data_IF_368951767042
#
_entry.id   IF_368951767042
#
_cell.length_a   1.000
_cell.length_b   1.000
_cell.length_c   1.000
_cell.angle_alpha   90.00
_cell.angle_beta   90.00
_cell.angle_gamma   90.00
#
_symmetry.space_group_name_H-M   'P 1'
#
loop_
_entity.id
_entity.type
_entity.pdbx_description
1 polymer ?
#
# COMPACT_ATOMS: atom_id res chain seq x y z
N UNK A 1 -19.37 -1.38 -20.46
CA UNK A 1 -20.56 -1.54 -21.58
C UNK A 1 -21.00 -2.98 -21.02
N UNK A 2 -22.49 -2.63 -21.15
CA UNK A 2 -22.96 -3.84 -20.82
C UNK A 2 -23.19 -5.28 -21.64
N UNK A 3 -22.87 -6.07 -22.06
CA UNK A 3 -22.80 -7.14 -23.14
C UNK A 3 -23.19 -8.10 -22.40
N UNK A 4 -24.97 -8.14 -22.35
CA UNK A 4 -25.45 -9.27 -21.56
C UNK A 4 -25.30 -10.45 -22.28
N UNK A 5 -24.38 -11.13 -23.13
CA UNK A 5 -24.27 -12.42 -23.29
C UNK A 5 -23.96 -13.16 -22.12
N UNK A 6 -24.51 -14.60 -21.88
CA UNK A 6 -24.09 -15.45 -21.40
C UNK A 6 -22.44 -16.26 -21.86
N UNK A 7 -21.38 -15.33 -20.98
CA UNK A 7 -20.33 -16.28 -21.20
C UNK A 7 -20.02 -17.21 -20.86
N UNK A 8 -19.38 -18.47 -21.60
CA UNK A 8 -19.33 -19.26 -21.75
C UNK A 8 -18.64 -19.34 -20.55
N UNK A 9 -18.38 -21.08 -20.10
CA UNK A 9 -17.05 -21.23 -19.07
C UNK A 9 -15.48 -21.00 -19.53
N UNK A 10 -15.83 -21.56 -20.51
CA UNK A 10 -14.31 -21.03 -21.51
C UNK A 10 -13.56 -19.68 -21.95
N UNK A 11 -14.93 -18.74 -22.02
CA UNK A 11 -14.30 -17.30 -22.26
C UNK A 11 -14.05 -16.74 -20.96
N UNK A 12 -14.53 -16.93 -20.00
CA UNK A 12 -14.49 -16.83 -18.23
C UNK A 12 -13.16 -16.93 -18.35
N UNK A 13 -12.57 -18.48 -18.43
CA UNK A 13 -11.63 -19.14 -18.50
C UNK A 13 -10.15 -17.97 -19.07
N UNK A 14 -10.04 -17.68 -20.43
CA UNK A 14 -9.39 -17.09 -21.52
C UNK A 14 -9.12 -15.49 -20.91
N UNK A 15 -10.51 -15.06 -20.36
CA UNK A 15 -10.57 -13.76 -19.84
C UNK A 15 -9.49 -13.54 -18.73
N UNK A 16 -9.82 -14.57 -17.75
CA UNK A 16 -9.09 -14.54 -16.25
C UNK A 16 -8.14 -14.36 -16.71
N UNK A 17 -7.04 -15.78 -17.39
CA UNK A 17 -5.79 -15.16 -17.71
C UNK A 17 -5.57 -14.44 -18.51
N UNK A 18 -5.63 -13.64 -18.94
CA UNK A 18 -5.47 -12.28 -19.38
C UNK A 18 -5.54 -10.80 -18.89
N UNK A 19 -6.22 -10.88 -17.56
CA UNK A 19 -6.59 -10.20 -16.44
C UNK A 19 -5.84 -10.27 -15.32
N UNK A 20 -5.09 -11.55 -14.86
CA UNK A 20 -4.40 -11.53 -13.77
C UNK A 20 -3.03 -11.43 -14.40
N UNK A 21 -2.37 -10.52 -13.20
CA UNK A 21 -1.07 -10.90 -13.33
C UNK A 21 -0.26 -10.77 -11.94
N UNK A 22 0.76 -10.97 -11.61
CA UNK A 22 0.94 -12.21 -10.50
C UNK A 22 3.27 -10.88 -10.32
N UNK A 23 3.74 -11.03 -9.47
CA UNK A 23 5.31 -10.72 -9.91
C UNK A 23 5.29 -10.76 -8.46
N UNK A 24 6.89 -11.79 -8.77
CA UNK A 24 7.83 -12.24 -7.82
C UNK A 24 9.20 -12.10 -7.68
N UNK A 25 9.74 -12.18 -6.83
CA UNK A 25 11.13 -11.48 -6.51
C UNK A 25 11.95 -13.33 -6.72
N UNK A 26 11.45 -13.74 -6.48
CA UNK A 26 12.22 -15.52 -5.49
C UNK A 26 11.83 -16.37 -6.80
N UNK A 27 12.87 -17.10 -7.27
CA UNK A 27 12.97 -17.81 -8.27
C UNK A 27 12.08 -18.98 -8.10
N UNK A 28 12.24 -19.69 -6.63
CA UNK A 28 11.26 -20.77 -6.13
C UNK A 28 10.02 -20.54 -5.64
N UNK A 29 9.42 -19.64 -4.84
CA UNK A 29 8.18 -18.72 -5.03
C UNK A 29 7.26 -18.64 -6.27
N UNK A 30 8.26 -18.25 -7.42
CA UNK A 30 7.96 -17.93 -8.54
C UNK A 30 7.40 -19.05 -9.43
N UNK A 31 8.51 -20.14 -9.35
CA UNK A 31 8.27 -22.03 -9.71
C UNK A 31 6.88 -22.14 -9.01
N UNK A 32 6.77 -22.11 -7.77
CA UNK A 32 5.65 -22.56 -6.58
C UNK A 32 4.25 -21.98 -7.11
N UNK A 33 4.06 -20.75 -7.30
CA UNK A 33 2.97 -19.88 -7.93
C UNK A 33 2.47 -20.16 -8.91
N UNK A 34 3.59 -20.88 -10.28
CA UNK A 34 3.06 -20.91 -11.50
C UNK A 34 2.43 -22.24 -11.07
N UNK A 35 3.06 -23.60 -10.73
CA UNK A 35 2.42 -24.64 -10.43
C UNK A 35 1.10 -24.71 -9.54
N UNK A 36 0.82 -23.86 -8.39
CA UNK A 36 -0.17 -23.75 -7.34
C UNK A 36 -1.40 -22.94 -8.19
N UNK A 37 -0.79 -22.44 -9.49
CA UNK A 37 -1.92 -21.85 -10.03
C UNK A 37 -2.48 -22.22 -11.37
N UNK A 38 -1.30 -23.02 -11.84
CA UNK A 38 -2.32 -24.13 -12.82
C UNK A 38 -2.81 -25.34 -12.16
N UNK A 39 -2.68 -25.98 -11.08
CA UNK A 39 -3.34 -26.92 -10.50
C UNK A 39 -4.85 -26.43 -9.83
N UNK A 40 -4.31 -24.76 -9.58
CA UNK A 40 -5.92 -24.01 -9.32
C UNK A 40 -6.90 -24.18 -10.06
N UNK A 41 -6.27 -23.37 -11.29
CA UNK A 41 -7.17 -23.10 -12.69
C UNK A 41 -7.71 -24.97 -13.24
N UNK A 42 -6.88 -26.02 -12.85
CA UNK A 42 -7.01 -27.13 -13.56
C UNK A 42 -8.63 -27.60 -12.23
N UNK A 43 -8.60 -27.32 -11.87
CA UNK A 43 -9.19 -27.91 -10.47
C UNK A 43 -10.97 -27.10 -10.98
N UNK A 44 -10.38 -25.97 -10.65
CA UNK A 44 -12.19 -24.94 -11.09
C UNK A 44 -12.53 -24.97 -12.41
N UNK A 45 -11.80 -24.86 -13.52
CA UNK A 45 -11.87 -25.07 -14.35
C UNK A 45 -12.26 -26.31 -15.55
N UNK A 46 -11.91 -27.50 -14.59
CA UNK A 46 -11.78 -29.15 -15.21
C UNK A 46 -10.95 -29.17 -16.22
N UNK A 47 -9.98 -28.03 -16.51
CA UNK A 47 -9.29 -28.21 -17.60
C UNK A 47 -8.11 -27.66 -17.51
N UNK A 48 -6.68 -28.50 -18.02
CA UNK A 48 -5.62 -28.09 -17.66
C UNK A 48 -4.97 -26.92 -18.67
N UNK A 49 -4.09 -26.00 -18.05
CA UNK A 49 -3.26 -25.03 -18.85
C UNK A 49 -3.11 -25.81 -20.49
N UNK A 50 -3.47 -24.46 -21.48
CA UNK A 50 -2.97 -25.13 -22.93
C UNK A 50 -1.12 -25.06 -22.90
N UNK A 51 -0.73 -25.37 -23.76
CA UNK A 51 0.43 -24.79 -24.42
C UNK A 51 1.03 -23.22 -24.32
N UNK A 52 -0.13 -23.21 -25.28
CA UNK A 52 -0.01 -21.28 -25.02
C UNK A 52 -0.67 -20.61 -24.06
N UNK A 53 -1.36 -21.06 -23.11
CA UNK A 53 -1.55 -21.11 -22.11
C UNK A 53 -1.03 -20.03 -21.16
N UNK A 54 -0.11 -19.06 -21.13
CA UNK A 54 0.49 -18.33 -20.26
C UNK A 54 -0.03 -17.67 -18.95
N UNK A 55 0.33 -17.81 -17.87
CA UNK A 55 0.14 -17.10 -16.61
C UNK A 55 0.96 -16.00 -16.47
N UNK A 56 0.62 -14.95 -16.20
CA UNK A 56 1.11 -13.50 -16.17
C UNK A 56 1.68 -13.41 -15.08
N UNK A 57 2.46 -14.58 -14.35
CA UNK A 57 3.60 -14.16 -13.18
C UNK A 57 5.35 -13.59 -13.77
N UNK A 58 5.42 -13.09 -13.17
CA UNK A 58 6.94 -12.04 -13.52
C UNK A 58 7.64 -12.35 -12.54
N UNK A 59 8.85 -13.08 -12.73
CA UNK A 59 10.22 -12.76 -12.20
C UNK A 59 10.60 -11.68 -12.09
N UNK A 60 10.37 -10.50 -10.99
CA UNK A 60 11.27 -9.38 -11.49
C UNK A 60 10.75 -8.48 -9.75
N UNK A 61 11.40 -7.21 -9.67
CA UNK A 61 11.43 -6.99 -8.39
C UNK A 61 10.25 -5.36 -8.53
N UNK A 62 9.35 -6.07 -8.61
CA UNK A 62 8.03 -4.84 -8.61
C UNK A 62 8.23 -3.50 -8.24
N UNK A 63 9.25 -2.99 -7.32
CA UNK A 63 9.42 -1.50 -7.17
C UNK A 63 10.78 -1.24 -7.83
N UNK A 64 10.95 -1.86 -8.88
CA UNK A 64 12.32 -1.28 -9.70
C UNK A 64 12.08 -0.60 -10.75
N UNK A 65 12.60 0.71 -10.49
CA UNK A 65 11.92 1.85 -11.74
C UNK A 65 13.14 1.97 -13.00
N UNK A 66 12.46 1.67 -13.95
CA UNK A 66 13.13 2.23 -15.72
C UNK A 66 14.45 2.73 -15.46
N UNK A 67 14.55 3.50 -14.49
CA UNK A 67 16.08 4.27 -14.82
C UNK A 67 17.10 3.19 -13.71
N UNK A 68 16.41 2.30 -12.79
CA UNK A 68 17.37 1.34 -11.77
C UNK A 68 17.59 -0.23 -13.23
N UNK A 69 17.90 -0.11 -13.88
CA UNK A 69 17.55 -1.09 -14.78
C UNK A 69 18.58 -1.45 -15.37
N UNK A 70 19.39 -0.54 -15.84
CA UNK A 70 21.07 -0.52 -16.20
C UNK A 70 21.80 -1.37 -15.33
N UNK A 71 21.44 -1.91 -13.83
CA UNK A 71 21.91 -2.47 -13.41
C UNK A 71 21.85 -4.26 -13.50
N UNK A 72 20.64 -4.64 -14.67
CA UNK A 72 20.08 -5.33 -15.02
C UNK A 72 20.63 -5.87 -16.43
N UNK A 73 21.24 -5.40 -17.02
CA UNK A 73 21.71 -5.34 -18.38
C UNK A 73 22.63 -6.34 -18.53
N UNK A 74 22.53 -7.63 -19.54
CA UNK A 74 23.59 -8.66 -19.39
C UNK A 74 23.13 -9.61 -18.81
N UNK A 75 22.07 -9.76 -18.02
CA UNK A 75 21.61 -11.18 -16.89
C UNK A 75 20.97 -11.83 -18.83
N UNK A 76 20.81 -13.70 -18.13
CA UNK A 76 20.21 -14.25 -19.01
C UNK A 76 19.49 -13.59 -19.94
N UNK A 77 19.04 -14.12 -20.78
CA UNK A 77 18.05 -13.14 -21.99
C UNK A 77 16.62 -13.82 -20.96
N UNK A 78 16.21 -14.44 -20.54
CA UNK A 78 15.26 -14.57 -19.85
C UNK A 78 15.24 -13.30 -18.59
N UNK A 79 15.49 -13.55 -17.63
CA UNK A 79 15.57 -11.89 -16.38
C UNK A 79 14.85 -10.77 -17.41
N UNK A 80 15.94 -10.48 -18.87
CA UNK A 80 15.71 -9.68 -19.64
C UNK A 80 14.05 -9.25 -20.23
N UNK A 81 13.64 -10.93 -20.40
CA UNK A 81 12.46 -10.49 -20.81
C UNK A 81 11.24 -10.35 -19.92
N UNK A 82 11.65 -10.84 -18.68
CA UNK A 82 10.58 -10.78 -18.04
C UNK A 82 10.89 -9.66 -17.28
N UNK A 83 11.84 -8.75 -17.09
CA UNK A 83 11.99 -7.52 -16.75
C UNK A 83 11.21 -6.97 -17.65
N UNK A 84 11.22 -6.67 -19.11
CA UNK A 84 10.55 -6.16 -19.91
C UNK A 84 9.22 -6.10 -19.98
N UNK A 85 8.94 -7.41 -20.04
CA UNK A 85 7.04 -7.65 -19.30
C UNK A 85 7.02 -6.64 -18.30
N UNK A 86 7.99 -7.03 -17.18
CA UNK A 86 7.27 -6.44 -16.25
C UNK A 86 6.89 -4.69 -16.17
N UNK A 87 7.87 -4.08 -16.83
CA UNK A 87 7.84 -2.91 -16.79
C UNK A 87 6.34 -2.00 -17.82
N UNK A 88 6.05 -3.10 -19.12
CA UNK A 88 4.99 -3.19 -19.82
C UNK A 88 3.80 -3.03 -19.54
N UNK A 89 3.68 -4.12 -18.63
CA UNK A 89 2.28 -4.04 -18.14
C UNK A 89 2.07 -3.23 -16.75
N UNK A 90 3.41 -2.61 -15.67
CA UNK A 90 3.32 -1.44 -14.69
C UNK A 90 2.89 -0.11 -15.61
N UNK A 91 3.67 0.05 -16.84
CA UNK A 91 3.44 1.21 -17.69
C UNK A 91 1.82 1.05 -18.17
N UNK A 92 1.50 0.14 -19.24
CA UNK A 92 0.43 0.37 -20.27
C UNK A 92 -1.36 -0.43 -19.60
N UNK A 93 -0.68 -1.24 -18.69
CA UNK A 93 -2.04 -1.97 -18.38
C UNK A 93 -3.13 -1.51 -17.19
N UNK A 94 -4.10 -1.24 -17.18
CA UNK A 94 -5.22 -0.57 -15.82
C UNK A 94 -5.12 -1.72 -14.71
N UNK A 95 -4.66 -1.59 -14.09
CA UNK A 95 -4.43 -2.16 -12.79
C UNK A 95 -5.65 -1.96 -11.99
N UNK A 96 -7.05 -2.34 -12.24
CA UNK A 96 -8.41 -1.82 -10.89
C UNK A 96 -7.73 -2.52 -9.94
N UNK A 97 -7.40 -3.57 -9.58
CA UNK A 97 -7.54 -4.15 -7.95
C UNK A 97 -5.95 -4.75 -7.74
N UNK A 98 -4.96 -4.11 -7.08
CA UNK A 98 -3.95 -5.08 -6.15
C UNK A 98 -4.29 -5.51 -4.70
N UNK A 99 -3.54 -6.73 -4.72
CA UNK A 99 -3.66 -6.88 -3.50
C UNK A 99 -2.45 -8.10 -3.27
N UNK A 100 -2.49 -8.85 -2.36
CA UNK A 100 -1.15 -9.73 -1.47
C UNK A 100 -0.91 -9.48 -0.30
N UNK A 101 0.14 -10.08 0.64
CA UNK A 101 1.34 -9.91 1.19
C UNK A 101 2.63 -8.99 1.10
N UNK A 102 2.66 -7.97 1.31
CA UNK A 102 3.94 -7.33 1.15
C UNK A 102 4.96 -7.50 1.89
N UNK A 103 6.37 -7.38 1.43
CA UNK A 103 6.99 -8.16 2.41
C UNK A 103 7.50 -6.78 3.76
N UNK A 104 7.85 -7.62 5.11
CA UNK A 104 8.13 -6.57 6.32
C UNK A 104 9.60 -6.54 5.84
N UNK A 105 9.83 -5.03 6.01
CA UNK A 105 11.55 -5.38 6.30
C UNK A 105 11.94 -3.46 6.37
N UNK A 106 12.13 -2.99 7.64
CA UNK A 106 12.42 -2.10 7.88
C UNK A 106 13.98 -1.09 7.47
N UNK A 107 14.40 -2.17 7.16
CA UNK A 107 15.52 -1.80 6.00
C UNK A 107 15.61 -2.45 4.76
N UNK A 108 14.45 -1.78 3.58
CA UNK A 108 14.40 -1.53 2.21
C UNK A 108 15.92 -1.48 1.57
N UNK A 109 16.00 -2.93 0.91
CA UNK A 109 17.27 -3.40 -0.07
C UNK A 109 16.61 -2.38 -1.39
N UNK A 110 15.63 -1.77 -1.73
CA UNK A 110 15.07 -1.17 -2.32
C UNK A 110 15.40 0.37 -2.54
N UNK A 111 16.58 0.95 -2.74
CA UNK A 111 17.17 2.10 -2.64
C UNK A 111 16.95 2.65 -3.71
N UNK A 112 16.99 4.53 -3.53
CA UNK A 112 16.81 4.74 -5.10
C UNK A 112 16.04 5.99 -5.28
N UNK A 113 15.49 6.04 -6.54
CA UNK A 113 13.90 6.45 -6.84
C UNK A 113 12.96 6.69 -6.09
N UNK A 114 12.66 5.01 -6.05
CA UNK A 114 11.05 5.09 -5.09
C UNK A 114 11.76 5.43 -4.02
N UNK A 115 12.62 5.05 -2.93
CA UNK A 115 12.70 5.87 -1.94
C UNK A 115 12.47 7.27 -1.94
N UNK A 116 13.52 8.10 -2.43
CA UNK A 116 12.56 9.30 -2.75
C UNK A 116 11.14 9.94 -2.97
N UNK A 117 10.87 9.19 -3.46
CA UNK A 117 9.31 9.54 -3.88
C UNK A 117 8.20 9.24 -2.52
N UNK A 118 8.55 8.18 -1.89
CA UNK A 118 7.99 7.63 -0.65
C UNK A 118 8.61 8.88 0.12
N UNK A 119 9.78 8.99 0.80
CA UNK A 119 10.39 10.22 1.55
C UNK A 119 9.55 11.45 1.00
N UNK A 120 9.48 12.56 0.15
CA UNK A 120 8.37 13.27 -0.53
C UNK A 120 7.55 13.29 -0.52
N UNK A 121 6.26 12.13 -0.56
CA UNK A 121 4.61 12.37 -0.34
C UNK A 121 4.38 12.16 0.76
N UNK A 122 5.11 10.76 2.19
CA UNK A 122 4.82 10.30 3.35
C UNK A 122 5.79 11.44 4.29
N UNK A 123 6.75 11.36 4.11
CA UNK A 123 7.94 11.79 5.07
C UNK A 123 7.74 13.63 4.80
N UNK A 124 6.72 14.20 4.73
CA UNK A 124 6.69 15.40 4.82
C UNK A 124 5.21 15.57 5.70
N UNK A 125 5.32 16.80 6.47
CA UNK A 125 4.38 17.49 7.16
C UNK A 125 2.90 17.55 7.13
N UNK A 126 1.91 16.76 7.52
CA UNK A 126 0.60 17.16 6.90
C UNK A 126 0.38 18.55 6.66
N UNK A 127 0.45 19.63 7.28
CA UNK A 127 0.38 20.90 7.24
C UNK A 127 0.81 22.02 6.48
N UNK A 128 2.28 21.26 5.94
CA UNK A 128 2.29 21.54 4.49
C UNK A 128 2.28 21.32 3.56
N UNK A 129 1.83 20.01 3.53
CA UNK A 129 1.37 19.56 2.35
C UNK A 129 0.43 20.53 1.66
N UNK A 130 -0.84 21.60 2.02
CA UNK A 130 -1.40 22.28 1.43
C UNK A 130 -0.56 23.48 0.84
N UNK A 131 0.00 23.75 1.84
CA UNK A 131 0.97 25.05 1.72
C UNK A 131 1.08 25.44 -0.36
N UNK A 132 0.87 26.44 -1.02
CA UNK A 132 1.13 27.10 -1.95
C UNK A 132 2.67 27.82 -1.96
N UNK A 133 3.04 27.56 -2.69
CA UNK A 133 4.96 27.72 -2.24
C UNK A 133 5.40 28.47 -3.56
N UNK A 134 4.33 28.78 -4.57
CA UNK A 134 4.41 30.07 -5.60
C UNK A 134 3.22 30.31 -5.57
N UNK A 135 2.58 31.25 -6.95
CA UNK A 135 1.47 31.49 -6.99
C UNK A 135 0.75 30.51 -7.25
N UNK A 136 -0.31 30.33 -7.13
CA UNK A 136 -1.49 29.28 -7.25
C UNK A 136 -0.48 27.68 -7.60
N UNK A 137 0.61 27.15 -6.87
CA UNK A 137 1.52 26.57 -6.95
C UNK A 137 1.51 25.21 -5.48
N UNK A 138 1.03 24.43 -5.29
CA UNK A 138 1.13 23.62 -4.60
C UNK A 138 2.20 22.68 -4.27
N UNK A 139 2.76 22.45 -2.92
CA UNK A 139 3.97 21.62 -2.71
C UNK A 139 3.36 20.75 -3.31
N UNK A 140 2.64 19.89 -3.10
CA UNK A 140 2.42 18.69 -3.33
C UNK A 140 2.65 18.39 -5.15
N UNK A 141 2.16 19.47 -5.45
CA UNK A 141 2.06 19.87 -7.56
C UNK A 141 3.62 19.75 -8.32
N UNK A 142 4.16 20.93 -7.08
CA UNK A 142 5.67 20.82 -7.64
C UNK A 142 6.60 19.35 -7.18
N UNK A 143 6.35 18.39 -6.00
CA UNK A 143 6.79 17.37 -5.98
C UNK A 143 6.44 16.29 -6.43
N UNK A 144 5.43 16.40 -7.60
CA UNK A 144 4.87 15.21 -8.27
C UNK A 144 5.82 15.82 -9.63
N UNK A 145 5.42 16.52 -10.04
CA UNK A 145 6.50 17.42 -11.14
C UNK A 145 7.88 17.25 -11.05
N UNK A 146 8.74 17.11 -10.16
CA UNK A 146 9.68 16.80 -10.04
C UNK A 146 10.20 15.50 -9.99
N UNK A 147 9.34 14.90 -9.45
CA UNK A 147 9.43 13.44 -9.49
C UNK A 147 9.49 12.52 -10.93
N UNK A 148 8.49 13.06 -11.97
CA UNK A 148 8.12 12.68 -12.71
C UNK A 148 9.26 13.44 -14.25
N UNK A 149 9.92 14.50 -13.63
CA UNK A 149 11.05 14.77 -14.16
C UNK A 149 12.52 14.06 -13.99
N UNK A 150 12.38 13.39 -12.90
CA UNK A 150 13.51 12.71 -12.65
C UNK A 150 13.16 11.44 -13.18
N UNK A 151 12.02 10.52 -13.63
CA UNK A 151 11.29 9.65 -14.13
C UNK A 151 12.06 9.51 -15.74
N UNK A 152 12.15 10.74 -16.22
CA UNK A 152 11.40 10.86 -17.66
C UNK A 152 13.66 11.13 -18.24
N UNK A 153 14.09 11.31 -17.47
CA UNK A 153 14.96 11.95 -18.11
C UNK A 153 16.74 11.21 -17.98
N UNK A 154 17.85 11.53 -18.92
CA UNK A 154 19.24 10.58 -18.71
C UNK A 154 19.98 11.91 -17.82
N UNK A 155 19.93 11.13 -16.83
CA UNK A 155 21.62 11.36 -16.26
C UNK A 155 22.29 13.59 -15.96
N UNK A 156 21.72 14.24 -16.66
CA UNK A 156 22.38 15.50 -16.60
C UNK A 156 21.53 16.06 -15.58
N UNK A 157 19.81 16.91 -16.18
CA UNK A 157 19.15 17.35 -15.37
C UNK A 157 18.01 17.00 -14.22
N UNK A 158 18.33 15.13 -14.41
CA UNK A 158 17.85 14.60 -13.44
C UNK A 158 18.62 15.16 -12.06
N UNK A 159 19.56 15.24 -12.10
CA UNK A 159 20.62 15.50 -10.38
C UNK A 159 19.79 17.31 -10.06
N UNK A 160 19.33 18.03 -10.78
CA UNK A 160 19.14 19.16 -10.43
C UNK A 160 17.50 18.97 -9.94
N UNK A 161 16.63 18.36 -10.31
CA UNK A 161 15.89 18.13 -9.95
C UNK A 161 15.58 17.33 -8.58
N UNK A 162 16.14 16.10 -8.23
CA UNK A 162 16.79 15.39 -7.15
C UNK A 162 17.30 16.24 -6.27
N UNK A 163 18.23 17.38 -6.30
CA UNK A 163 18.62 17.96 -5.61
C UNK A 163 17.56 19.17 -4.95
N UNK A 164 17.08 19.35 -5.65
CA UNK A 164 15.79 20.57 -5.61
C UNK A 164 14.66 19.58 -4.34
N UNK A 165 14.16 18.45 -4.71
CA UNK A 165 13.41 17.28 -4.60
C UNK A 165 14.01 17.32 -2.84
N UNK A 166 14.74 17.18 -2.68
CA UNK A 166 15.99 16.67 -1.20
C UNK A 166 15.66 17.95 -0.55
N UNK A 167 15.68 19.39 -0.90
CA UNK A 167 15.73 20.44 -0.67
C UNK A 167 14.30 20.63 -0.11
N UNK A 168 13.42 20.45 -0.72
CA UNK A 168 11.98 20.39 -0.07
C UNK A 168 11.64 19.48 0.65
N UNK A 169 11.92 18.52 1.05
CA UNK A 169 11.24 17.48 1.55
C UNK A 169 12.48 17.89 2.93
N UNK A 170 14.02 18.16 2.72
CA UNK A 170 14.45 18.65 4.21
C UNK A 170 13.73 20.08 4.70
N UNK A 171 12.78 20.58 4.04
CA UNK A 171 12.44 21.95 4.49
C UNK A 171 11.17 21.50 5.42
N UNK A 172 10.41 20.76 5.14
CA UNK A 172 8.74 20.30 5.26
C UNK A 172 9.02 18.73 5.62
N UNK A 173 9.89 18.31 5.94
CA UNK A 173 9.70 17.00 6.56
C UNK A 173 8.89 16.96 7.50
N UNK A 174 8.64 15.83 8.16
CA UNK A 174 7.80 15.44 9.27
C UNK A 174 8.91 16.22 10.61
N UNK A 175 8.55 16.76 11.39
CA UNK A 175 8.70 17.50 12.67
C UNK A 175 9.36 15.95 13.75
N UNK A 176 10.00 16.55 14.50
CA UNK A 176 9.61 15.90 16.24
C UNK A 176 9.80 14.40 16.28
N UNK A 177 10.22 13.45 14.58
CA UNK A 177 10.64 12.22 14.97
C UNK A 177 11.66 11.57 14.83
N UNK A 178 11.48 10.64 15.81
CA UNK A 178 12.84 9.91 16.64
C UNK A 178 13.54 9.39 15.23
N UNK A 179 12.51 8.61 14.61
CA UNK A 179 12.74 6.64 13.92
C UNK A 179 11.77 7.06 12.24
N UNK A 180 12.44 8.48 11.70
CA UNK A 180 12.04 8.20 10.00
C UNK A 180 11.72 7.55 9.46
N UNK A 181 12.74 6.19 9.84
CA UNK A 181 13.32 5.04 8.66
C UNK A 181 12.14 4.20 8.68
N UNK A 182 10.98 4.30 9.42
CA UNK A 182 9.44 3.38 9.40
C UNK A 182 8.88 3.48 7.60
N UNK A 183 8.98 5.05 7.43
CA UNK A 183 8.58 4.93 6.28
C UNK A 183 9.21 4.09 5.33
N UNK A 184 10.09 4.25 5.80
CA UNK A 184 10.75 3.06 3.75
C UNK A 184 10.92 1.28 4.23
N UNK A 185 9.99 1.33 5.22
CA UNK A 185 9.63 -0.15 5.02
C UNK A 185 8.87 -0.69 3.57
N UNK A 186 8.97 -2.03 3.18
CA UNK A 186 8.57 -2.22 2.10
C UNK A 186 7.47 -2.29 1.88
N UNK A 187 6.36 -2.82 2.86
CA UNK A 187 4.57 -2.65 2.66
C UNK A 187 4.11 -1.27 2.66
N UNK A 188 5.10 0.08 3.18
CA UNK A 188 4.53 1.15 2.78
C UNK A 188 4.95 1.50 1.57
N UNK A 189 6.24 1.11 0.69
CA UNK A 189 6.56 1.06 -0.36
C UNK A 189 5.11 0.41 -1.37
N UNK A 190 4.76 -0.79 -1.25
CA UNK A 190 4.39 -1.61 -1.73
C UNK A 190 3.05 -0.60 -1.68
N UNK A 191 2.32 -0.02 -0.74
CA UNK A 191 1.01 0.81 -0.21
C UNK A 191 1.11 2.04 -1.61
N UNK A 192 2.63 2.20 -1.61
CA UNK A 192 2.85 3.77 -2.40
C UNK A 192 2.35 3.15 -3.56
N UNK A 193 3.09 2.41 -3.98
CA UNK A 193 3.20 1.68 -5.56
C UNK A 193 1.42 1.53 -6.03
N UNK A 194 1.20 0.51 -5.08
CA UNK A 194 -0.30 0.65 -5.11
C UNK A 194 -1.34 1.95 -5.46
N UNK A 195 -0.95 2.78 -4.36
CA UNK A 195 -1.86 4.04 -4.52
C UNK A 195 -1.54 5.41 -5.52
N UNK A 196 -0.01 4.67 -6.05
CA UNK A 196 -0.09 5.60 -7.49
C UNK A 196 -0.76 4.84 -8.58
N UNK A 197 -0.97 3.94 -8.55
CA UNK A 197 -1.54 2.61 -9.84
C UNK A 197 -2.97 3.48 -9.60
N UNK A 198 -3.75 3.27 -8.36
CA UNK A 198 -5.40 3.54 -8.13
C UNK A 198 -5.55 5.36 -8.39
N UNK A 199 -4.52 5.83 -8.10
CA UNK A 199 -5.03 7.19 -8.28
C UNK A 199 -5.19 7.84 -9.43
N UNK A 200 -4.51 7.31 -10.75
CA UNK A 200 -3.75 7.21 -11.70
C UNK A 200 -5.10 7.04 -12.51
N UNK A 201 -5.79 6.10 -11.94
CA UNK A 201 -6.82 5.06 -12.88
C UNK A 201 -7.89 6.24 -12.61
N UNK A 202 -8.46 6.68 -11.31
CA UNK A 202 -8.97 7.48 -10.44
C UNK A 202 -10.22 6.56 -9.92
N UNK A 203 -10.46 5.19 -9.93
CA UNK A 203 -11.55 4.33 -9.57
C UNK A 203 -10.47 3.18 -9.49
N UNK A 204 -10.72 2.18 -8.32
CA UNK A 204 -10.63 0.86 -7.83
C UNK A 204 -9.98 0.82 -6.83
N UNK A 205 -9.27 -0.49 -6.36
CA UNK A 205 -9.18 -1.45 -4.94
C UNK A 205 -7.85 -1.59 -4.41
N UNK A 206 -7.35 -1.35 -3.42
CA UNK A 206 -5.92 -2.23 -2.82
C UNK A 206 -6.29 -2.77 -1.83
N UNK A 207 -6.14 -3.88 -1.89
CA UNK A 207 -5.97 -4.75 -0.37
C UNK A 207 -4.60 -5.86 -0.30
N UNK A 208 -4.28 -5.35 0.93
CA UNK A 208 -3.19 -5.69 1.94
C UNK A 208 -3.15 -6.33 3.10
N UNK A 209 -2.68 -7.66 3.52
CA UNK A 209 -2.73 -7.57 4.95
C UNK A 209 -0.87 -7.06 4.74
N UNK A 210 -0.61 -6.40 6.06
CA UNK A 210 0.53 -5.72 6.57
C UNK A 210 0.80 -5.26 7.74
N UNK A 211 1.80 -4.92 8.40
CA UNK A 211 2.36 -4.36 9.57
C UNK A 211 0.70 -3.16 10.11
N UNK A 212 0.53 -4.06 11.10
CA UNK A 212 -0.46 -2.51 11.56
C UNK A 212 0.37 -1.43 12.11
N UNK A 213 1.14 -1.07 12.26
CA UNK A 213 2.02 0.44 12.76
C UNK A 213 1.77 1.34 12.07
N UNK A 214 1.28 1.41 10.79
CA UNK A 214 0.62 2.71 10.62
C UNK A 214 -0.77 3.35 10.59
N UNK A 215 -1.25 2.27 11.47
CA UNK A 215 -2.37 2.90 11.87
C UNK A 215 -2.65 3.92 13.01
N UNK A 216 -1.39 3.59 13.92
CA UNK A 216 -1.40 4.34 15.04
C UNK A 216 -0.04 5.50 15.30
N UNK A 217 1.24 5.10 14.90
CA UNK A 217 2.61 5.46 15.12
C UNK A 217 2.87 6.96 14.06
N UNK A 218 3.20 7.86 15.24
CA UNK A 218 3.23 9.24 14.93
C UNK A 218 4.10 9.31 13.47
N UNK A 219 4.81 8.63 12.78
CA UNK A 219 5.80 8.76 12.09
C UNK A 219 4.96 8.54 10.12
N UNK A 220 3.93 8.25 10.57
CA UNK A 220 3.24 7.62 9.60
C UNK A 220 1.77 8.53 9.19
N UNK A 221 2.21 9.59 9.95
CA UNK A 221 0.83 10.54 9.88
C UNK A 221 1.03 11.75 8.62
N UNK A 222 1.56 11.46 7.54
CA UNK A 222 1.98 11.87 6.49
C UNK A 222 1.39 10.69 5.06
N UNK A 223 1.46 9.29 5.69
CA UNK A 223 1.38 7.88 5.04
C UNK A 223 -0.55 8.17 5.24
N UNK A 224 -0.70 8.27 6.39
CA UNK A 224 -2.41 8.04 7.02
C UNK A 224 -3.20 9.50 6.22
N UNK A 225 -2.20 10.89 5.78
CA UNK A 225 -3.07 11.69 5.15
C UNK A 225 -2.87 11.61 3.77
N UNK A 226 -1.93 10.95 3.49
CA UNK A 226 -2.05 10.37 1.89
C UNK A 226 -3.41 9.62 1.58
N UNK A 227 -3.27 8.52 2.08
CA UNK A 227 -4.18 7.52 1.95
C UNK A 227 -5.64 7.96 1.89
N UNK A 228 -6.12 9.00 3.11
CA UNK A 228 -7.08 9.39 3.46
C UNK A 228 -7.84 10.31 2.04
N UNK A 229 -6.20 11.14 1.34
CA UNK A 229 -6.76 11.94 -0.13
C UNK A 229 -6.83 11.26 -1.01
N UNK A 230 -6.51 9.72 -1.05
CA UNK A 230 -6.52 8.87 -2.53
C UNK A 230 -8.21 7.69 -2.69
N UNK A 231 -8.22 7.33 -1.23
CA UNK A 231 -9.07 6.45 -1.36
C UNK A 231 -10.29 7.48 -0.77
N UNK A 232 -11.23 6.32 -1.08
CA UNK A 232 -12.93 7.14 -0.58
C UNK A 232 -14.13 6.38 0.36
N UNK A 233 -13.40 5.07 0.31
CA UNK A 233 -13.57 3.56 1.38
C UNK A 233 -12.63 3.41 1.96
N UNK A 234 -12.24 3.08 3.55
CA UNK A 234 -11.12 2.45 3.63
C UNK A 234 -12.03 1.39 4.98
N UNK A 235 -11.68 -0.21 4.58
CA UNK A 235 -11.60 -0.98 5.70
C UNK A 235 -10.70 -1.62 6.12
N UNK A 236 -10.95 -1.13 7.27
CA UNK A 236 -9.49 -1.97 8.58
C UNK A 236 -9.91 -2.58 8.82
N UNK A 237 -9.38 -4.14 9.03
CA UNK A 237 -9.94 -4.84 10.10
C UNK A 237 -8.33 -5.03 11.14
N UNK A 238 -8.19 -4.74 12.01
CA UNK A 238 -7.05 -4.95 12.62
C UNK A 238 -6.98 -6.35 13.18
N UNK A 239 -5.45 -7.09 13.80
CA UNK A 239 -5.88 -8.36 13.96
C UNK A 239 -4.62 -8.48 14.81
N UNK A 240 -4.11 -7.11 15.43
CA UNK A 240 -3.08 -7.09 16.30
C UNK A 240 -2.24 -8.06 16.45
N UNK A 241 -2.13 -9.01 17.24
CA UNK A 241 -0.70 -9.57 17.52
C UNK A 241 0.48 -9.16 18.11
N UNK A 242 0.28 -7.50 18.21
CA UNK A 242 1.83 -7.27 18.30
C UNK A 242 2.78 -7.43 19.78
N UNK A 243 2.98 -8.56 19.81
CA UNK A 243 4.06 -9.06 20.78
C UNK A 243 5.12 -8.04 20.92
N UNK A 244 5.67 -7.39 20.44
CA UNK A 244 6.88 -6.05 21.08
C UNK A 244 6.28 -4.90 21.59
N UNK A 245 4.89 -4.64 21.54
CA UNK A 245 4.17 -3.83 22.72
C UNK A 245 2.87 -4.59 23.67
N UNK A 246 3.53 -5.86 23.89
CA UNK A 246 2.58 -6.81 24.72
C UNK A 246 1.42 -6.24 24.72
N UNK A 247 0.90 -6.36 23.57
CA UNK A 247 -0.73 -6.27 23.21
C UNK A 247 -1.64 -7.66 23.89
N UNK A 248 -2.48 -7.05 24.53
CA UNK A 248 -3.44 -8.17 25.10
C UNK A 248 -5.15 -7.62 24.96
N UNK A 249 -5.75 -8.71 24.88
CA UNK A 249 -7.45 -8.59 24.46
C UNK A 249 -7.71 -7.49 25.32
N UNK A 250 -8.87 -7.04 25.16
CA UNK A 250 -9.78 -6.12 26.38
C UNK A 250 -9.45 -6.48 27.80
N UNK A 251 -10.12 -7.76 27.54
CA UNK A 251 -9.75 -8.59 28.84
C UNK A 251 -8.20 -9.14 29.23
N UNK A 252 -7.76 -8.48 29.23
CA UNK A 252 -6.50 -9.17 29.59
C UNK A 252 -6.01 -9.98 29.24
N UNK A 253 -6.28 -10.98 28.11
CA UNK A 253 -6.19 -12.00 28.07
C UNK A 253 -4.94 -12.39 26.58
N UNK A 254 -4.17 -13.10 26.38
CA UNK A 254 -2.83 -13.08 25.68
C UNK A 254 -4.18 -12.87 24.29
N UNK A 255 -2.89 -12.17 23.26
CA UNK A 255 -3.48 -11.96 22.22
C UNK A 255 -2.14 -12.21 21.27
N UNK A 256 -2.65 -13.18 20.04
CA UNK A 256 -1.66 -13.71 19.48
C UNK A 256 -1.72 -13.29 18.22
N UNK A 257 -0.42 -13.30 17.40
CA UNK A 257 -0.70 -12.82 15.95
C UNK A 257 -0.73 -14.05 15.10
N UNK A 258 -1.77 -13.67 13.85
CA UNK A 258 -1.80 -14.62 12.81
C UNK A 258 -0.84 -15.20 12.07
N UNK A 259 0.68 -14.41 12.30
CA UNK A 259 1.74 -15.48 11.42
C UNK A 259 2.86 -15.58 12.73
N UNK A 260 3.58 -16.11 12.21
CA UNK A 260 4.51 -16.35 13.33
C UNK A 260 5.84 -15.25 13.58
N UNK A 261 5.22 -13.71 13.92
CA UNK A 261 6.18 -12.59 14.02
C UNK A 261 5.91 -11.52 14.74
N UNK A 262 6.78 -10.82 15.12
CA UNK A 262 6.45 -10.09 16.62
C UNK A 262 5.27 -8.80 16.22
N UNK A 263 5.54 -8.35 15.21
CA UNK A 263 4.81 -6.99 14.54
C UNK A 263 3.28 -7.63 15.01
N UNK A 264 2.64 -6.54 15.18
CA UNK A 264 1.05 -6.42 15.02
C UNK A 264 0.42 -6.57 13.28
N UNK A 265 -0.59 -7.45 12.95
CA UNK A 265 -0.65 -7.06 11.30
C UNK A 265 -2.17 -6.69 11.33
N UNK A 266 -2.74 -5.70 9.85
CA UNK A 266 -4.01 -5.64 9.82
C UNK A 266 -4.33 -6.19 8.53
N UNK A 267 -5.70 -6.64 8.18
CA UNK A 267 -5.80 -6.68 6.74
C UNK A 267 -6.69 -5.38 6.63
N UNK A 268 -6.65 -4.80 5.55
CA UNK A 268 -6.47 -3.51 4.63
C UNK A 268 -7.10 -3.20 3.24
N UNK A 269 -8.64 -2.68 3.31
CA UNK A 269 -9.03 -2.64 1.82
C UNK A 269 -9.57 -1.20 1.64
N UNK A 270 -8.77 -0.47 0.45
CA UNK A 270 -9.37 0.81 0.47
C UNK A 270 -9.39 0.70 -1.28
N UNK A 271 -10.71 1.43 -1.16
CA UNK A 271 -11.51 1.46 -2.60
C UNK A 271 -11.17 2.85 -3.00
N UNK A 272 -11.19 3.31 -4.12
CA UNK A 272 -11.41 4.72 -4.42
C UNK A 272 -12.89 4.46 -5.53
N UNK A 273 -13.46 5.07 -5.28
CA UNK A 273 -14.99 5.09 -5.85
C UNK A 273 -15.18 6.50 -6.29
N UNK A 274 -15.44 7.09 -8.00
CA UNK A 274 -15.89 8.12 -8.09
C UNK A 274 -17.17 8.65 -7.72
N UNK A 275 -18.02 7.59 -6.98
CA UNK A 275 -19.83 7.66 -6.82
C UNK A 275 -19.53 7.82 -5.49
N UNK A 276 -18.50 8.16 -4.78
CA UNK A 276 -18.80 7.88 -3.20
C UNK A 276 -18.70 10.00 -2.88
N UNK A 277 -20.08 10.06 -1.97
CA UNK A 277 -19.89 11.70 -2.10
C UNK A 277 -19.26 12.02 -1.01
N UNK A 278 -19.42 11.03 0.51
CA UNK A 278 -19.17 11.60 1.60
C UNK A 278 -17.76 10.20 1.80
N UNK A 279 -16.74 10.26 2.36
CA UNK A 279 -15.48 9.51 2.39
C UNK A 279 -16.25 8.94 3.79
N UNK A 280 -15.89 7.24 3.90
CA UNK A 280 -16.48 6.34 5.03
C UNK A 280 -14.99 5.49 5.09
N UNK A 281 -14.66 5.46 6.79
CA UNK A 281 -13.83 4.83 7.63
C UNK A 281 -14.24 4.05 8.51
N UNK A 282 -14.19 2.61 7.82
CA UNK A 282 -14.58 1.80 8.55
C UNK A 282 -13.38 0.75 9.28
N UNK A 283 -13.39 0.61 10.57
CA UNK A 283 -12.80 -0.04 11.68
C UNK A 283 -13.26 -1.48 11.91
N UNK A 284 -12.51 -2.48 12.22
CA UNK A 284 -13.22 -3.26 13.32
C UNK A 284 -11.51 -4.32 14.04
N UNK A 285 -11.43 -4.37 15.49
CA UNK A 285 -10.98 -4.97 15.69
C UNK A 285 -10.91 -6.65 16.04
N UNK A 286 -10.26 -7.27 15.88
CA UNK A 286 -9.86 -8.86 16.23
C UNK A 286 -8.79 -9.06 17.05
N UNK A 287 -8.95 -9.46 18.19
CA UNK A 287 -8.40 -9.81 18.93
C UNK A 287 -8.51 -11.68 19.60
N UNK A 288 -7.39 -11.99 20.43
CA UNK A 288 -7.97 -13.22 20.94
C UNK A 288 -6.42 -14.59 20.28
N UNK A 289 -7.19 -15.84 20.74
CA UNK A 289 -5.46 -16.38 20.01
C UNK A 289 -5.53 -16.85 18.53
N UNK A 290 -4.74 -17.33 18.06
CA UNK A 290 -4.70 -17.51 16.27
C UNK A 290 -5.59 -18.24 15.97
N UNK A 291 -5.71 -19.28 16.50
CA UNK A 291 -7.36 -20.15 16.52
C UNK A 291 -8.97 -19.74 16.22
N UNK A 292 -8.62 -18.45 17.13
CA UNK A 292 -9.87 -17.90 17.24
C UNK A 292 -9.80 -16.30 16.03
N UNK A 293 -8.50 -15.92 15.95
CA UNK A 293 -8.57 -15.19 14.56
C UNK A 293 -9.07 -16.02 13.51
N UNK A 294 -8.71 -17.00 12.88
CA UNK A 294 -8.93 -17.77 12.30
C UNK A 294 -10.27 -18.17 11.89
N UNK A 295 -10.94 -19.08 12.88
CA UNK A 295 -12.13 -18.83 12.94
C UNK A 295 -13.24 -17.59 12.68
N UNK A 296 -12.23 -16.52 12.96
CA UNK A 296 -13.43 -15.20 12.78
C UNK A 296 -13.61 -15.20 11.44
N UNK A 297 -12.22 -15.23 10.91
CA UNK A 297 -11.89 -14.69 9.82
C UNK A 297 -12.25 -15.74 8.62
N UNK A 298 -12.79 -16.64 8.61
CA UNK A 298 -13.46 -17.88 7.62
C UNK A 298 -14.97 -18.06 8.14
N UNK A 299 -15.68 -17.21 9.03
CA UNK A 299 -17.43 -17.01 9.54
C UNK A 299 -17.49 -16.09 8.90
N UNK A 300 -16.41 -14.92 8.73
CA UNK A 300 -16.95 -13.41 8.36
C UNK A 300 -16.61 -12.84 6.94
N UNK A 301 -17.36 -12.27 6.34
CA UNK A 301 -17.19 -11.52 5.44
C UNK A 301 -17.31 -9.59 5.54
N UNK A 302 -17.20 -9.17 4.85
CA UNK A 302 -17.19 -7.34 4.56
C UNK A 302 -19.02 -6.92 4.72
N UNK A 303 -19.57 -7.84 4.83
CA UNK A 303 -21.05 -7.71 4.88
C UNK A 303 -21.63 -8.40 6.31
N UNK A 304 -20.94 -9.10 7.37
CA UNK A 304 -20.80 -9.64 8.37
C UNK A 304 -20.32 -9.16 9.56
N UNK A 305 -19.71 -8.54 8.96
CA UNK A 305 -18.87 -8.04 10.08
C UNK A 305 -19.57 -6.22 10.92
N UNK A 306 -19.91 -6.06 12.01
CA UNK A 306 -20.00 -4.98 12.61
C UNK A 306 -19.04 -3.44 12.43
N UNK A 307 -19.01 -3.52 11.68
CA UNK A 307 -18.02 -2.31 11.77
C UNK A 307 -18.09 -1.11 12.41
N UNK A 308 -17.35 -0.54 13.00
CA UNK A 308 -17.20 0.88 14.03
C UNK A 308 -16.64 2.09 13.05
N UNK A 309 -17.63 2.96 12.47
CA UNK A 309 -17.40 3.84 11.59
C UNK A 309 -16.13 4.97 12.47
N UNK A 310 -15.00 5.26 11.67
CA UNK A 310 -14.03 6.47 12.65
C UNK A 310 -14.21 7.56 11.71
N UNK A 311 -13.46 8.79 12.23
CA UNK A 311 -12.92 10.06 11.58
C UNK A 311 -11.68 10.38 12.28
N UNK A 312 -10.85 10.06 11.41
CA UNK A 312 -9.32 10.57 11.83
C UNK A 312 -9.36 12.28 11.96
N UNK A 313 -8.62 12.88 13.01
CA UNK A 313 -8.59 13.78 13.35
C UNK A 313 -6.74 14.44 12.75
N UNK A 314 -6.72 15.92 12.14
CA UNK A 314 -5.07 15.90 12.17
C UNK A 314 -4.66 17.20 13.98
N UNK A 315 -3.86 16.72 13.90
CA UNK A 315 -2.66 16.38 12.92
C UNK A 315 -2.00 14.72 12.74
N UNK A 316 -2.34 13.98 13.45
CA UNK A 316 -1.81 12.71 13.63
C UNK A 316 -2.82 11.52 12.30
N UNK A 317 -3.91 12.18 12.15
CA UNK A 317 -4.72 11.46 11.32
C UNK A 317 -4.96 10.11 11.40
N UNK A 318 -5.17 9.26 13.02
CA UNK A 318 -5.35 8.23 13.39
C UNK A 318 -5.89 7.31 12.87
N UNK A 319 -5.56 6.13 12.31
CA UNK A 319 -6.92 4.71 11.64
C UNK A 319 -6.82 4.35 12.38
N UNK A 320 -7.13 4.33 13.91
CA UNK A 320 -7.79 3.46 15.44
C UNK A 320 -8.83 4.26 15.63
N UNK A 321 -10.10 4.09 16.76
CA UNK A 321 -10.93 4.29 17.38
C UNK A 321 -10.50 5.33 18.26
N UNK A 322 -10.30 6.51 19.10
CA UNK A 322 -9.92 7.19 19.93
C UNK A 322 -11.69 7.61 20.94
N UNK A 323 -11.53 7.35 22.33
CA UNK A 323 -11.84 7.93 22.82
C UNK A 323 -11.73 9.14 23.91
N UNK A 324 -12.56 10.48 22.78
CA UNK A 324 -11.59 11.53 23.15
C UNK A 324 -13.27 12.19 24.28
N UNK A 325 -14.11 11.62 25.12
CA UNK A 325 -14.91 12.49 25.95
C UNK A 325 -15.20 14.06 25.91
N UNK A 326 -13.63 14.20 26.52
CA UNK A 326 -13.51 15.51 26.65
C UNK A 326 -12.34 16.61 26.52
N UNK A 327 -12.42 15.90 24.92
CA UNK A 327 -10.86 16.62 24.05
C UNK A 327 -11.17 18.04 23.73
N UNK A 328 -12.57 18.23 23.40
CA UNK A 328 -13.34 19.73 23.51
C UNK A 328 -12.74 20.77 24.46
N UNK A 329 -13.28 20.18 25.53
CA UNK A 329 -12.52 20.50 26.74
C UNK A 329 -11.33 20.73 27.05
N UNK A 330 -10.44 19.68 26.47
CA UNK A 330 -8.80 19.71 26.75
C UNK A 330 -8.19 20.55 25.78
N UNK A 331 -8.55 20.69 24.49
CA UNK A 331 -7.91 21.77 23.60
C UNK A 331 -8.39 23.36 24.25
N UNK A 332 -9.11 24.01 25.24
CA UNK A 332 -9.12 25.15 25.35
C UNK A 332 -8.32 24.98 26.27
N UNK A 333 -7.69 24.49 27.14
CA UNK A 333 -6.53 24.55 28.16
C UNK A 333 -5.02 25.29 27.19
N UNK A 334 -4.62 25.50 27.93
CA UNK A 334 -3.27 26.04 27.62
C UNK A 334 -2.40 24.76 27.47
N UNK A 335 -1.42 24.85 26.34
CA UNK A 335 -0.50 24.45 25.60
C UNK A 335 0.76 24.19 26.64
N UNK A 336 1.27 22.87 27.03
CA UNK A 336 2.23 22.92 27.85
C UNK A 336 3.37 22.68 27.01
N UNK A 337 3.58 22.80 25.94
CA UNK A 337 4.41 23.57 24.98
C UNK A 337 5.13 24.51 25.01
N UNK A 338 3.56 25.06 24.81
CA UNK A 338 3.82 27.18 25.08
C UNK A 338 3.75 27.45 26.55
N UNK A 339 4.11 26.82 27.41
CA UNK A 339 4.23 27.15 28.35
C UNK A 339 5.83 27.39 29.52
N UNK A 340 6.34 26.13 29.20
CA UNK A 340 7.55 25.69 29.09
C UNK A 340 8.40 25.55 27.77
#
# INVERSE_FOLDING_TARGET
TSDGGTSTKEDKYQNLLKQFYGFEYLIAPYAIAHLNLSQAFKEEFKKPLKENDALKIILTNTLIQPSEIVAYRGLSPIFEKELSNAQKIKKDENILIITGNPPYSGASENKGLFEWEVKATYGIEPEFQTIEIEKNVKLTDKIQTLLKNIQKQKEGSSKDALKALKSLHSKYKLQKEKNPKWLLDDYVKFMRFAQNKIKSLGHGLFGFISNNAFLDNPTFRGLRRSLLECYDELYILNLHGNARKKEETPQGAKDENVFNIMQGVSINLFVKNPQVVKQKIYYYDVYGERAEKYAFLAQNDLNSIEWLEIAPRAPFYLLIPQETPLLEEYEQGFSVQEVF
#
